data_IF_071701870384
#
_entry.id   IF_071701870384
#
_cell.length_a   1.000
_cell.length_b   1.000
_cell.length_c   1.000
_cell.angle_alpha   90.00
_cell.angle_beta   90.00
_cell.angle_gamma   90.00
#
_symmetry.space_group_name_H-M   'P 1'
#
loop_
_entity.id
_entity.type
_entity.pdbx_description
1 polymer ?
#
# COMPACT_ATOMS: atom_id res chain seq x y z
N UNK A 1 -3.86 -10.20 -20.94
CA UNK A 1 -4.61 -9.76 -20.10
C UNK A 1 -4.46 -9.13 -18.83
N UNK A 2 -5.30 -7.75 -18.58
CA UNK A 2 -4.51 -6.98 -17.76
C UNK A 2 -4.49 -8.00 -16.22
N UNK A 3 -3.52 -7.78 -15.54
CA UNK A 3 -3.77 -8.10 -14.03
C UNK A 3 -4.41 -6.90 -13.28
N UNK A 4 -5.71 -7.43 -12.68
CA UNK A 4 -6.53 -6.25 -11.30
C UNK A 4 -5.44 -6.35 -10.85
N UNK A 5 -4.36 -5.63 -10.50
CA UNK A 5 -3.48 -5.50 -9.28
C UNK A 5 -3.17 -4.17 -9.44
N UNK A 6 -3.00 -3.49 -8.41
CA UNK A 6 -3.09 -1.89 -8.13
C UNK A 6 -1.76 -1.91 -6.94
N UNK A 7 -1.09 -1.17 -7.23
CA UNK A 7 0.09 -0.64 -6.07
C UNK A 7 0.02 0.62 -5.85
N UNK A 8 -0.14 0.94 -4.08
CA UNK A 8 0.03 2.24 -3.85
C UNK A 8 0.92 2.03 -2.48
N UNK A 9 1.73 3.06 -2.40
CA UNK A 9 2.16 3.61 -0.79
C UNK A 9 1.40 3.83 -0.17
N UNK A 10 1.14 3.39 1.24
CA UNK A 10 0.36 4.42 2.45
C UNK A 10 0.95 4.18 3.62
N UNK A 11 0.88 4.87 4.69
CA UNK A 11 1.51 4.80 5.56
C UNK A 11 1.67 3.43 6.40
N UNK A 12 2.40 3.57 7.40
CA UNK A 12 3.18 1.91 7.51
C UNK A 12 1.93 1.82 8.86
N UNK A 13 1.34 2.79 9.95
CA UNK A 13 0.78 2.88 10.66
C UNK A 13 -0.67 2.46 10.18
N UNK A 14 -1.41 2.48 8.93
CA UNK A 14 -2.54 2.23 8.33
C UNK A 14 -2.39 0.52 8.32
N UNK A 15 -3.71 -0.29 8.78
CA UNK A 15 -3.79 -1.74 8.71
C UNK A 15 -3.98 -2.37 7.65
N UNK A 16 -3.60 -3.65 6.89
CA UNK A 16 -4.52 -3.75 6.06
C UNK A 16 -6.31 -3.73 5.91
N UNK A 17 -6.79 -4.02 6.68
CA UNK A 17 -8.17 -4.42 7.43
C UNK A 17 -8.68 -2.66 6.75
N UNK A 18 -8.16 -1.24 7.41
CA UNK A 18 -8.76 -0.47 7.31
C UNK A 18 -8.61 0.04 5.73
N UNK A 19 -7.50 -0.43 5.45
CA UNK A 19 -7.44 -0.16 3.54
C UNK A 19 -8.28 -0.85 2.68
N UNK A 20 -8.55 -1.95 3.40
CA UNK A 20 -9.47 -3.18 2.52
C UNK A 20 -11.01 -2.07 2.81
N UNK A 21 -11.32 -1.58 3.90
CA UNK A 21 -12.43 -1.29 4.32
C UNK A 21 -12.94 -0.02 3.46
N UNK A 22 -11.86 0.91 3.66
CA UNK A 22 -11.80 2.00 2.38
C UNK A 22 -11.96 1.93 1.17
N UNK A 23 -11.71 0.59 0.16
CA UNK A 23 -11.40 0.32 -1.11
C UNK A 23 -13.16 0.08 -1.17
N UNK A 24 -13.26 -0.96 -0.80
CA UNK A 24 -14.51 -1.58 -0.63
C UNK A 24 -15.66 -0.29 -0.84
N UNK A 25 -15.70 0.27 0.40
CA UNK A 25 -16.70 1.83 0.75
C UNK A 25 -16.75 2.59 -0.03
N UNK A 26 -15.33 3.07 -1.12
CA UNK A 26 -15.15 4.04 -1.93
C UNK A 26 -15.41 3.99 -3.25
N UNK A 27 -14.98 2.42 -4.04
CA UNK A 27 -14.95 2.14 -5.22
C UNK A 27 -15.74 0.97 -5.27
N UNK A 28 -16.43 0.55 -4.51
CA UNK A 28 -17.76 -0.65 -4.88
C UNK A 28 -17.11 -1.97 -5.12
N UNK A 29 -15.69 -2.25 -4.98
CA UNK A 29 -15.14 -3.17 -5.27
C UNK A 29 -14.87 -4.61 -4.25
N UNK A 30 -14.57 -5.65 -4.87
CA UNK A 30 -14.45 -6.53 -4.15
C UNK A 30 -12.63 -7.16 -4.12
N UNK A 31 -12.24 -6.77 -2.94
CA UNK A 31 -10.63 -7.31 -2.81
C UNK A 31 -10.53 -8.30 -2.05
N UNK A 32 -9.60 -9.59 -3.32
CA UNK A 32 -9.57 -11.10 -3.17
C UNK A 32 -8.28 -10.73 -2.14
N UNK A 33 -7.17 -10.51 -2.59
CA UNK A 33 -5.64 -10.24 -2.02
C UNK A 33 -5.13 -8.67 -1.64
N UNK A 34 -4.58 -8.71 -0.48
CA UNK A 34 -3.89 -7.70 -0.37
C UNK A 34 -2.48 -7.84 0.30
N UNK A 35 -1.54 -7.90 -0.41
CA UNK A 35 -0.13 -7.90 0.08
C UNK A 35 0.74 -6.84 0.15
N UNK A 36 1.34 -6.52 1.21
CA UNK A 36 2.38 -5.39 2.04
C UNK A 36 3.44 -5.81 2.14
N UNK A 37 4.56 -4.72 1.59
CA UNK A 37 5.60 -5.26 2.24
C UNK A 37 6.36 -3.89 2.65
N UNK A 38 7.71 -3.76 3.78
CA UNK A 38 7.67 -2.37 4.19
C UNK A 38 9.03 -2.19 2.98
N UNK A 39 9.04 -0.94 2.60
CA UNK A 39 10.01 -0.55 1.61
C UNK A 39 11.42 -0.30 1.88
N UNK A 40 12.01 -0.84 1.76
CA UNK A 40 13.86 -1.31 2.21
C UNK A 40 13.94 0.76 1.81
N UNK A 41 14.16 1.55 2.44
CA UNK A 41 14.69 2.94 2.45
C UNK A 41 16.23 2.96 1.70
N UNK A 42 16.55 2.92 0.74
CA UNK A 42 17.82 2.50 -0.25
C UNK A 42 18.49 3.51 0.21
N UNK A 43 19.59 3.73 0.99
CA UNK A 43 20.04 4.70 1.64
C UNK A 43 20.79 5.70 0.70
N UNK A 44 20.22 6.90 0.72
CA UNK A 44 20.73 8.29 0.28
C UNK A 44 20.42 9.20 1.29
N UNK A 45 22.21 9.29 1.97
CA UNK A 45 22.53 10.19 2.99
C UNK A 45 21.80 11.69 1.95
N UNK A 46 21.05 12.25 2.68
CA UNK A 46 20.56 13.32 2.72
C UNK A 46 21.01 13.98 4.11
N UNK A 47 21.71 14.20 4.70
CA UNK A 47 22.06 14.81 6.48
C UNK A 47 21.34 15.83 6.53
N UNK A 48 20.69 15.91 7.27
CA UNK A 48 19.90 16.68 8.31
C UNK A 48 18.41 16.60 8.26
N UNK A 49 17.81 16.34 7.54
CA UNK A 49 16.16 16.51 7.28
C UNK A 49 15.06 14.47 6.98
N UNK A 50 16.28 13.15 7.35
CA UNK A 50 15.63 12.23 7.32
C UNK A 50 15.62 11.26 8.21
N UNK A 51 14.62 12.60 9.40
CA UNK A 51 14.75 11.47 11.19
C UNK A 51 13.23 11.33 11.09
N UNK A 52 12.27 11.49 10.27
CA UNK A 52 11.13 11.71 10.15
C UNK A 52 10.98 10.27 9.47
N UNK A 53 11.37 9.09 9.84
CA UNK A 53 11.35 7.64 9.11
C UNK A 53 9.85 7.27 7.69
N UNK A 54 10.29 7.21 7.11
CA UNK A 54 9.24 7.08 6.21
C UNK A 54 8.55 5.66 6.12
N UNK A 55 8.14 5.93 7.44
CA UNK A 55 6.85 4.73 7.70
C UNK A 55 6.05 4.54 6.70
N UNK A 56 6.41 3.88 5.37
CA UNK A 56 5.40 3.92 4.51
C UNK A 56 5.65 2.26 4.07
N UNK A 57 4.65 1.77 3.60
CA UNK A 57 4.08 0.28 2.94
C UNK A 57 3.89 0.33 2.18
N UNK A 58 4.32 -0.17 0.85
CA UNK A 58 4.04 -0.74 -0.63
C UNK A 58 2.60 -1.59 -0.32
N UNK A 59 1.73 -1.47 -0.52
CA UNK A 59 0.63 -2.34 -0.65
C UNK A 59 0.28 -2.48 -2.12
N UNK A 60 0.37 -3.68 -2.50
CA UNK A 60 -0.39 -4.71 -3.63
C UNK A 60 -1.67 -5.36 -3.55
N UNK A 61 -3.03 -4.48 -3.67
CA UNK A 61 -3.74 -4.52 -4.10
C UNK A 61 -4.82 -5.50 -5.17
N UNK A 62 -5.32 -6.83 -4.96
CA UNK A 62 -5.55 -7.67 -6.04
C UNK A 62 -7.43 -7.55 -6.14
N UNK A 63 -7.57 -7.06 -6.99
CA UNK A 63 -9.50 -7.32 -6.74
C UNK A 63 -9.87 -8.40 -8.01
N UNK A 64 -11.53 -8.67 -7.79
CA UNK A 64 -12.06 -9.48 -8.32
C UNK A 64 -12.08 -9.28 -9.87
N UNK A 65 -12.03 -9.68 -10.71
CA UNK A 65 -11.99 -9.68 -11.88
C UNK A 65 -13.69 -9.95 -12.37
N UNK A 66 -14.36 -8.61 -12.56
CA UNK A 66 -16.03 -9.24 -13.10
C UNK A 66 -15.71 -9.89 -14.16
#
# INVERSE_FOLDING_TARGET
MGKNQYTSNVESESTRTEIKHWVVLFFGVKVIAMNGHRLSVKGRRVRSIMEHTMHSRRMIITLQPL
#
